data_IF_236136555984
#
_entry.id   IF_236136555984
#
_cell.length_a   1.000
_cell.length_b   1.000
_cell.length_c   1.000
_cell.angle_alpha   90.00
_cell.angle_beta   90.00
_cell.angle_gamma   90.00
#
_symmetry.space_group_name_H-M   'P 1'
#
loop_
_entity.id
_entity.type
_entity.pdbx_description
1 polymer ?
#
# COMPACT_ATOMS: atom_id res chain seq x y z
N UNK A 1 -20.58 0.32 15.02
CA UNK A 1 -19.84 -0.50 14.03
C UNK A 1 -20.06 0.59 12.40
N UNK A 2 -21.17 0.25 12.04
CA UNK A 2 -21.21 1.20 10.41
C UNK A 2 -21.05 2.05 10.27
N UNK A 3 -21.55 3.14 11.08
CA UNK A 3 -20.77 4.46 10.99
C UNK A 3 -19.20 4.60 10.90
N UNK A 4 -18.10 3.76 11.66
CA UNK A 4 -17.13 3.72 11.62
C UNK A 4 -16.75 3.16 10.20
N UNK A 5 -17.33 1.68 9.80
CA UNK A 5 -16.50 1.44 8.22
C UNK A 5 -16.83 2.59 7.20
N UNK A 6 -18.21 2.91 7.68
CA UNK A 6 -18.76 4.27 6.17
C UNK A 6 -17.48 5.46 5.98
N UNK A 7 -17.22 5.30 7.34
CA UNK A 7 -16.08 6.61 7.57
C UNK A 7 -14.65 6.68 7.00
N UNK A 8 -14.19 4.87 7.41
CA UNK A 8 -13.17 4.70 6.61
C UNK A 8 -13.53 4.38 5.16
N UNK A 9 -14.37 4.02 4.64
CA UNK A 9 -14.75 3.78 3.38
C UNK A 9 -14.36 5.61 2.43
N UNK A 10 -15.36 6.09 3.02
CA UNK A 10 -15.75 7.66 2.56
C UNK A 10 -13.78 7.99 2.70
N UNK A 11 -13.05 8.01 3.89
CA UNK A 11 -11.58 8.24 3.93
C UNK A 11 -10.72 7.77 3.05
N UNK A 12 -10.69 6.58 2.48
CA UNK A 12 -9.80 5.57 1.90
C UNK A 12 -9.84 6.25 0.18
N UNK A 13 -11.25 6.35 -0.02
CA UNK A 13 -11.97 7.23 -1.54
C UNK A 13 -11.12 8.78 -1.31
N UNK A 14 -11.05 9.60 -0.57
CA UNK A 14 -10.29 10.32 -0.10
C UNK A 14 -9.12 10.41 -0.31
N UNK A 15 -8.31 9.82 0.57
CA UNK A 15 -6.94 9.37 0.74
C UNK A 15 -6.32 8.45 -1.04
N UNK A 16 -6.95 7.86 -1.61
CA UNK A 16 -6.62 7.85 -3.11
C UNK A 16 -6.77 8.61 -4.19
N UNK A 17 -8.06 9.81 -3.84
CA UNK A 17 -7.83 10.83 -4.69
C UNK A 17 -6.66 11.77 -4.32
N UNK A 18 -6.58 12.06 -3.06
CA UNK A 18 -5.31 12.86 -2.88
C UNK A 18 -3.85 12.18 -3.97
N UNK A 19 -3.92 10.89 -3.15
CA UNK A 19 -2.49 10.27 -3.50
C UNK A 19 -2.25 10.69 -5.48
N UNK A 20 -3.29 10.36 -5.96
CA UNK A 20 -3.51 10.75 -7.10
C UNK A 20 -2.98 11.91 -7.97
N UNK A 21 -3.66 12.99 -7.29
CA UNK A 21 -2.90 14.20 -7.73
C UNK A 21 -1.85 14.70 -7.52
N UNK A 22 -1.43 13.68 -6.10
CA UNK A 22 -0.08 13.89 -5.96
C UNK A 22 0.71 13.14 -7.18
N UNK A 23 0.64 12.27 -7.81
CA UNK A 23 1.27 11.02 -8.85
C UNK A 23 1.33 12.06 -10.18
N UNK A 24 -0.20 12.69 -10.34
CA UNK A 24 0.04 13.44 -11.68
C UNK A 24 0.94 15.22 -11.36
N UNK A 25 1.13 15.51 -10.01
CA UNK A 25 2.04 16.47 -10.02
C UNK A 25 3.75 16.23 -10.41
N UNK A 26 3.62 14.69 -9.64
CA UNK A 26 4.87 14.57 -9.85
C UNK A 26 5.26 14.19 -11.23
N UNK A 27 4.39 13.89 -12.03
CA UNK A 27 4.62 13.68 -13.27
C UNK A 27 4.74 14.64 -14.32
N UNK A 28 4.14 15.87 -14.11
CA UNK A 28 4.78 17.19 -14.84
C UNK A 28 6.04 17.59 -13.94
N UNK A 29 7.29 17.07 -14.95
CA UNK A 29 8.46 18.23 -14.67
C UNK A 29 8.34 19.51 -14.20
N UNK A 30 8.95 19.80 -12.88
CA UNK A 30 8.48 20.59 -11.99
C UNK A 30 9.04 21.94 -11.91
N UNK A 31 8.30 23.37 -12.13
CA UNK A 31 8.64 24.84 -11.51
C UNK A 31 8.34 24.82 -9.67
N UNK A 32 9.62 25.39 -9.93
CA UNK A 32 9.43 25.78 -8.24
C UNK A 32 8.11 26.28 -7.72
N UNK A 33 7.07 27.00 -8.18
CA UNK A 33 5.96 26.92 -7.97
C UNK A 33 5.09 25.20 -7.35
N UNK A 34 5.12 24.50 -8.05
CA UNK A 34 4.59 22.88 -7.60
C UNK A 34 4.99 22.50 -6.35
N UNK A 35 6.47 22.74 -5.68
CA UNK A 35 6.94 22.38 -4.47
C UNK A 35 6.24 22.38 -3.20
N UNK A 36 5.06 23.87 -3.32
CA UNK A 36 4.23 23.84 -2.23
C UNK A 36 3.24 23.31 -2.34
N UNK A 37 2.80 22.83 -3.63
CA UNK A 37 1.59 22.00 -3.83
C UNK A 37 2.09 20.54 -3.06
N UNK A 38 3.02 20.32 -3.73
CA UNK A 38 3.44 18.54 -3.56
C UNK A 38 3.58 19.02 -2.16
N UNK A 39 4.20 19.50 -1.45
CA UNK A 39 4.61 19.83 -0.05
C UNK A 39 3.09 19.58 0.77
N UNK A 40 2.26 20.38 0.57
CA UNK A 40 0.66 20.60 0.81
C UNK A 40 -0.39 19.19 0.59
N UNK A 41 -0.08 18.88 -0.20
CA UNK A 41 -0.57 17.39 -0.98
C UNK A 41 -0.13 15.69 0.23
N UNK A 42 1.37 15.93 0.56
CA UNK A 42 1.71 15.43 0.98
C UNK A 42 1.24 15.40 2.60
N UNK A 43 1.62 16.46 2.75
CA UNK A 43 0.72 16.73 4.23
C UNK A 43 -0.60 16.74 4.79
N UNK A 44 -1.48 16.31 3.59
CA UNK A 44 -2.65 15.73 3.62
C UNK A 44 -2.59 14.29 3.27
N UNK A 45 -1.57 13.77 2.88
CA UNK A 45 -1.96 12.13 3.17
C UNK A 45 -1.53 11.73 4.47
N UNK A 46 -0.36 12.11 4.82
CA UNK A 46 0.02 11.66 6.39
C UNK A 46 -1.07 12.29 7.18
N UNK A 47 -2.29 13.20 7.13
CA UNK A 47 -3.12 13.54 8.40
C UNK A 47 -4.68 12.48 8.03
N UNK A 48 -4.48 11.73 6.18
CA UNK A 48 -5.47 10.92 6.20
C UNK A 48 -4.94 9.65 6.54
N UNK A 49 -3.67 9.18 6.46
CA UNK A 49 -3.42 8.15 7.18
C UNK A 49 -3.62 7.66 8.51
N UNK A 50 -2.70 9.27 9.10
CA UNK A 50 -3.45 8.72 10.65
C UNK A 50 -4.49 8.12 10.98
N UNK A 51 -5.67 9.25 10.41
CA UNK A 51 -6.52 8.97 10.42
C UNK A 51 -7.69 7.68 10.25
N UNK A 52 -6.78 7.29 9.22
CA UNK A 52 -7.61 5.74 8.58
C UNK A 52 -6.92 4.88 9.55
N UNK A 53 -5.41 4.81 10.25
CA UNK A 53 -5.15 4.27 11.50
C UNK A 53 -5.78 3.97 12.37
N UNK A 54 -6.57 5.12 13.04
CA UNK A 54 -6.98 5.48 14.33
C UNK A 54 -8.58 4.56 14.06
N UNK A 55 -9.29 4.64 12.77
CA UNK A 55 -10.78 4.22 12.20
C UNK A 55 -9.78 2.73 12.23
N UNK A 56 -9.02 2.33 12.07
CA UNK A 56 -8.87 1.36 11.72
C UNK A 56 -8.90 0.44 13.90
N UNK A 57 -7.83 1.12 13.92
CA UNK A 57 -7.95 0.69 15.62
C UNK A 57 -8.96 0.64 16.37
N UNK A 58 -9.83 1.65 16.28
CA UNK A 58 -10.95 1.57 16.83
C UNK A 58 -12.50 0.61 16.37
N UNK A 59 -11.93 0.16 15.10
CA UNK A 59 -13.05 -0.96 14.54
C UNK A 59 -12.34 -2.70 15.44
N UNK A 60 -10.76 -2.63 15.17
CA UNK A 60 -10.56 -3.73 15.73
C UNK A 60 -10.28 -3.82 17.27
N UNK A 61 -10.59 -2.81 18.19
CA UNK A 61 -11.28 -2.48 19.61
C UNK A 61 -12.10 -2.76 20.18
N UNK A 62 -13.14 -2.69 19.24
CA UNK A 62 -14.66 -2.88 18.96
C UNK A 62 -15.10 -4.55 18.96
N UNK A 63 -14.38 -4.72 17.88
CA UNK A 63 -14.53 -6.84 17.20
C UNK A 63 -14.09 -7.26 18.49
N UNK A 64 -12.71 -6.70 18.97
CA UNK A 64 -12.24 -7.50 20.14
C UNK A 64 -12.78 -7.72 21.66
N UNK A 65 -13.55 -6.37 21.68
CA UNK A 65 -14.48 -6.23 23.23
C UNK A 65 -16.29 -7.28 22.52
N UNK A 66 -16.22 -7.54 21.72
CA UNK A 66 -17.55 -8.76 21.59
C UNK A 66 -16.96 -9.89 21.26
N UNK A 67 -16.89 -10.55 22.30
CA UNK A 67 -16.05 -12.27 22.45
C UNK A 67 -17.15 -13.56 22.24
N UNK A 68 -18.12 -12.94 21.44
CA UNK A 68 -18.23 -14.39 20.88
C UNK A 68 -17.86 -14.56 19.95
N UNK A 69 -17.19 -13.75 18.82
CA UNK A 69 -16.41 -14.20 17.70
C UNK A 69 -15.09 -14.43 17.48
N UNK A 70 -14.48 -14.67 18.69
CA UNK A 70 -12.84 -15.57 18.55
C UNK A 70 -12.40 -16.47 17.75
N UNK A 71 -13.57 -17.34 17.42
CA UNK A 71 -12.56 -18.51 16.45
C UNK A 71 -13.17 -17.43 14.92
N UNK A 72 -13.93 -16.44 14.66
CA UNK A 72 -14.00 -16.08 13.01
C UNK A 72 -13.10 -15.12 12.81
N UNK A 73 -12.50 -14.44 14.09
CA UNK A 73 -11.22 -13.19 14.25
C UNK A 73 -9.85 -14.62 14.02
N UNK A 74 -10.03 -15.83 14.15
CA UNK A 74 -8.74 -16.76 14.22
C UNK A 74 -8.65 -17.00 13.05
N UNK A 75 -9.73 -17.10 11.99
CA UNK A 75 -10.02 -17.84 10.99
C UNK A 75 -9.71 -16.97 10.02
N UNK A 76 -9.65 -15.88 10.14
CA UNK A 76 -9.90 -14.44 9.34
C UNK A 76 -8.16 -13.86 9.53
N UNK A 77 -7.54 -14.20 10.92
CA UNK A 77 -5.94 -13.71 11.11
C UNK A 77 -5.50 -14.70 9.70
N UNK A 78 -5.68 -16.18 10.32
CA UNK A 78 -4.92 -17.28 9.20
C UNK A 78 -5.17 -17.13 8.10
N UNK A 79 -6.19 -16.91 7.47
CA UNK A 79 -6.36 -16.52 6.12
C UNK A 79 -5.26 -15.45 5.40
N UNK A 80 -4.94 -14.15 6.32
CA UNK A 80 -4.39 -13.34 5.95
C UNK A 80 -2.57 -14.01 6.11
N UNK A 81 -2.47 -14.27 7.30
CA UNK A 81 -1.14 -15.29 7.10
C UNK A 81 -0.55 -15.83 6.10
N UNK A 82 -1.88 -16.83 5.68
CA UNK A 82 -1.81 -17.51 4.04
C UNK A 82 -1.41 -16.48 3.04
N UNK A 83 -2.31 -15.61 3.16
CA UNK A 83 -1.74 -14.86 1.48
C UNK A 83 -0.61 -14.22 2.05
N UNK A 84 -0.27 -13.33 3.18
CA UNK A 84 1.20 -12.69 3.18
C UNK A 84 2.39 -13.66 3.00
N UNK A 85 2.18 -15.32 2.76
CA UNK A 85 3.06 -15.74 2.69
C UNK A 85 3.15 -16.61 1.15
N UNK A 86 1.79 -16.44 0.67
CA UNK A 86 1.87 -17.11 -1.03
C UNK A 86 2.48 -15.57 -1.37
N UNK A 87 1.82 -14.13 -1.03
CA UNK A 87 2.80 -13.15 -1.47
C UNK A 87 4.54 -13.27 -1.47
N UNK A 88 5.17 -13.30 -0.39
CA UNK A 88 6.42 -13.94 0.08
C UNK A 88 6.89 -14.23 -0.97
N UNK A 89 6.20 -15.84 -1.42
CA UNK A 89 6.97 -17.08 -2.68
C UNK A 89 6.82 -16.19 -3.69
N UNK A 90 5.94 -15.72 -4.07
CA UNK A 90 5.58 -14.85 -5.42
C UNK A 90 7.01 -14.04 -5.26
N UNK A 91 6.94 -13.38 -4.74
CA UNK A 91 8.06 -12.12 -4.56
C UNK A 91 9.13 -12.82 -4.71
N UNK A 92 9.93 -13.86 -3.80
CA UNK A 92 10.83 -14.44 -4.10
C UNK A 92 11.33 -15.42 -5.58
N UNK A 93 9.84 -15.82 -5.94
CA UNK A 93 10.21 -16.46 -7.56
C UNK A 93 10.44 -15.31 -8.71
N UNK A 94 9.90 -13.75 -8.41
CA UNK A 94 10.16 -12.61 -9.08
C UNK A 94 11.56 -12.45 -9.31
N UNK A 95 11.77 -12.09 -8.02
CA UNK A 95 13.19 -11.55 -7.53
C UNK A 95 14.35 -12.84 -8.45
N UNK A 96 13.98 -13.90 -8.25
CA UNK A 96 15.06 -15.23 -8.33
C UNK A 96 15.44 -14.74 -10.42
N UNK A 97 13.62 -14.24 -10.79
CA UNK A 97 13.64 -14.23 -12.47
C UNK A 97 14.43 -13.05 -13.32
N UNK A 98 14.13 -12.32 -12.04
CA UNK A 98 15.14 -10.84 -12.70
C UNK A 98 16.37 -10.90 -12.14
N UNK A 99 17.16 -11.89 -11.50
CA UNK A 99 18.29 -12.05 -11.25
C UNK A 99 19.37 -12.71 -12.56
N UNK A 100 18.15 -13.81 -12.84
CA UNK A 100 18.36 -14.67 -13.97
C UNK A 100 18.06 -13.80 -15.53
N UNK A 101 17.55 -12.42 -15.19
CA UNK A 101 17.64 -11.89 -16.70
C UNK A 101 18.50 -10.60 -16.65
N UNK A 102 19.20 -9.85 -15.51
CA UNK A 102 20.11 -9.49 -15.86
C UNK A 102 21.09 -9.60 -15.74
N UNK A 103 21.64 -11.61 -14.74
CA UNK A 103 22.51 -12.10 -15.73
C UNK A 103 22.56 -12.36 -17.03
N UNK A 104 21.46 -12.91 -17.42
CA UNK A 104 21.55 -13.14 -19.00
C UNK A 104 21.56 -11.91 -19.99
N UNK A 105 21.50 -10.79 -19.34
CA UNK A 105 21.66 -9.90 -19.79
C UNK A 105 23.37 -9.30 -19.96
N UNK A 106 23.64 -9.17 -18.78
CA UNK A 106 25.12 -8.86 -18.93
C UNK A 106 26.08 -10.07 -19.11
N UNK A 107 25.66 -11.10 -19.57
CA UNK A 107 26.35 -12.65 -20.49
C UNK A 107 26.40 -11.87 -21.72
N UNK A 108 25.43 -11.52 -22.28
CA UNK A 108 24.91 -11.17 -23.74
C UNK A 108 25.49 -9.97 -24.24
N UNK A 109 25.56 -8.98 -23.46
CA UNK A 109 26.24 -7.91 -23.58
C UNK A 109 27.66 -7.47 -24.52
N UNK A 110 28.91 -8.44 -24.22
CA UNK A 110 30.28 -8.36 -24.54
C UNK A 110 29.70 -8.77 -25.69
N UNK A 111 29.00 -9.63 -26.25
CA UNK A 111 28.97 -10.06 -28.05
C UNK A 111 28.61 -9.07 -28.69
N UNK A 112 27.96 -7.76 -28.37
CA UNK A 112 26.80 -7.31 -29.22
C UNK A 112 27.77 -5.78 -29.51
N UNK A 113 29.12 -5.82 -28.08
CA UNK A 113 29.81 -4.87 -28.59
C UNK A 113 30.65 -5.08 -29.38
N UNK A 114 30.85 -5.80 -30.47
CA UNK A 114 31.65 -5.79 -31.64
C UNK A 114 30.61 -6.00 -32.99
#
# INVERSE_FOLDING_TARGET
MDALKTKRKSLRTSFTATANKLKECLAKKEDAKDGDKLRALNSQLEDKFLRLDEIQNKISSLLLENTDTAAEYETDFQAAEDYRDNFLELKSKLETLLNKILDLFWKVLPSLMW
#
